data_IF_348778695623
#
_entry.id   IF_348778695623
#
_cell.length_a   1.000
_cell.length_b   1.000
_cell.length_c   1.000
_cell.angle_alpha   90.00
_cell.angle_beta   90.00
_cell.angle_gamma   90.00
#
_symmetry.space_group_name_H-M   'P 1'
#
loop_
_entity.id
_entity.type
_entity.pdbx_description
1 polymer ?
#
# COMPACT_ATOMS: atom_id res chain seq x y z
N UNK A 1 18.32 18.40 -4.06
CA UNK A 1 18.02 17.03 -4.11
C UNK A 1 19.25 17.17 -5.44
N UNK A 2 19.91 16.16 -4.98
CA UNK A 2 21.69 15.90 -5.99
C UNK A 2 20.70 15.37 -7.43
N UNK A 3 21.64 15.94 -8.54
CA UNK A 3 21.00 14.92 -9.61
C UNK A 3 21.01 13.65 -9.74
N UNK A 4 21.83 13.00 -9.21
CA UNK A 4 21.63 11.43 -8.50
C UNK A 4 20.62 11.18 -8.05
N UNK A 5 20.23 11.60 -6.86
CA UNK A 5 18.90 11.52 -6.29
C UNK A 5 17.64 12.05 -7.01
N UNK A 6 17.56 12.78 -8.12
CA UNK A 6 16.63 13.03 -9.06
C UNK A 6 16.22 11.43 -10.06
N UNK A 7 17.84 11.50 -10.57
CA UNK A 7 17.55 10.16 -11.19
C UNK A 7 17.23 8.61 -10.61
N UNK A 8 17.62 8.92 -9.04
CA UNK A 8 17.37 7.55 -8.29
C UNK A 8 15.55 7.44 -7.98
N UNK A 9 14.94 8.80 -8.03
CA UNK A 9 13.43 8.66 -7.70
C UNK A 9 13.12 8.14 -8.53
N UNK A 10 12.89 8.78 -9.83
CA UNK A 10 12.76 8.45 -10.73
C UNK A 10 12.99 6.83 -11.39
N UNK A 11 13.44 6.81 -11.20
CA UNK A 11 13.95 4.73 -11.41
C UNK A 11 12.99 4.58 -10.31
N UNK A 12 13.13 4.34 -9.09
CA UNK A 12 12.23 3.96 -8.16
C UNK A 12 10.81 4.18 -8.59
N UNK A 13 10.58 5.30 -9.29
CA UNK A 13 9.13 5.81 -9.37
C UNK A 13 8.45 4.79 -10.48
N UNK A 14 9.20 4.59 -12.12
CA UNK A 14 9.21 3.75 -13.29
C UNK A 14 9.15 2.48 -12.53
N UNK A 15 9.69 1.97 -11.76
CA UNK A 15 9.94 0.47 -11.02
C UNK A 15 8.54 0.13 -10.44
N UNK A 16 8.15 0.76 -9.30
CA UNK A 16 7.04 1.11 -8.88
C UNK A 16 5.78 1.08 -9.93
N UNK A 17 5.53 1.60 -10.83
CA UNK A 17 4.41 1.87 -11.70
C UNK A 17 4.84 0.84 -12.75
N UNK A 18 6.24 0.31 -13.39
CA UNK A 18 5.83 -0.99 -14.24
C UNK A 18 5.53 -2.48 -13.51
N UNK A 19 6.64 -2.92 -12.38
CA UNK A 19 6.11 -3.74 -11.37
C UNK A 19 4.52 -3.98 -11.25
N UNK A 20 4.11 -2.97 -10.33
CA UNK A 20 2.80 -3.04 -10.09
C UNK A 20 1.75 -2.51 -11.00
N UNK A 21 2.00 -2.80 -12.16
CA UNK A 21 0.78 -2.44 -13.37
C UNK A 21 0.62 -4.21 -13.72
N UNK A 22 2.40 -4.87 -14.28
CA UNK A 22 2.02 -5.74 -14.61
C UNK A 22 1.49 -6.97 -13.33
N UNK A 23 1.78 -6.41 -11.89
CA UNK A 23 1.81 -6.99 -10.99
C UNK A 23 -0.38 -7.22 -11.28
N UNK A 24 -0.72 -5.86 -11.22
CA UNK A 24 -2.12 -5.72 -11.36
C UNK A 24 -2.73 -6.79 -12.15
N UNK A 25 -1.81 -6.45 -13.43
CA UNK A 25 -2.40 -7.57 -14.52
C UNK A 25 -2.37 -9.33 -13.87
N UNK A 26 -1.66 -9.44 -13.61
CA UNK A 26 -1.59 -10.79 -13.55
C UNK A 26 -2.46 -11.38 -12.35
N UNK A 27 -2.45 -10.16 -10.93
CA UNK A 27 -3.32 -10.43 -9.82
C UNK A 27 -4.96 -10.62 -10.61
N UNK A 28 -5.31 -9.93 -11.35
CA UNK A 28 -6.83 -9.95 -12.18
C UNK A 28 -6.88 -11.32 -12.72
N UNK A 29 -5.83 -11.66 -13.62
CA UNK A 29 -5.81 -13.19 -14.52
C UNK A 29 -5.52 -14.38 -13.82
N UNK A 30 -5.10 -14.10 -12.09
CA UNK A 30 -5.31 -15.21 -11.24
C UNK A 30 -6.73 -15.07 -10.77
N UNK A 31 -7.74 -13.57 -10.04
CA UNK A 31 -8.77 -13.73 -9.08
C UNK A 31 -9.62 -14.14 -10.06
N UNK A 32 -9.49 -13.43 -11.10
CA UNK A 32 -10.70 -13.93 -12.55
C UNK A 32 -10.95 -15.06 -13.40
N UNK A 33 -9.52 -15.35 -13.53
CA UNK A 33 -9.32 -16.47 -14.08
C UNK A 33 -10.24 -17.92 -13.75
N UNK A 34 -10.13 -18.75 -14.96
CA UNK A 34 -10.62 -20.29 -14.65
C UNK A 34 -9.74 -20.93 -14.63
N UNK A 35 -9.84 -22.13 -14.06
CA UNK A 35 -8.91 -23.31 -13.93
C UNK A 35 -10.04 -24.17 -14.01
N UNK A 36 -9.19 -25.40 -15.27
CA UNK A 36 -9.40 -26.48 -15.52
C UNK A 36 -10.82 -26.54 -16.32
N UNK A 37 -11.14 -27.35 -16.64
CA UNK A 37 -12.33 -27.25 -18.22
C UNK A 37 -13.96 -28.25 -17.65
N UNK A 38 -13.69 -28.15 -16.04
CA UNK A 38 -14.79 -29.10 -15.62
C UNK A 38 -15.92 -27.79 -15.51
N UNK A 39 -17.28 -28.61 -15.75
CA UNK A 39 -18.34 -28.17 -15.54
C UNK A 39 -19.06 -27.88 -14.51
N UNK A 40 -18.76 -26.41 -13.95
CA UNK A 40 -19.70 -26.58 -12.50
C UNK A 40 -21.43 -26.68 -12.89
N UNK A 41 -22.08 -26.74 -11.46
CA UNK A 41 -23.58 -26.70 -11.59
C UNK A 41 -24.54 -25.52 -12.28
N UNK A 42 -23.59 -24.50 -11.90
CA UNK A 42 -24.17 -22.78 -12.57
C UNK A 42 -23.85 -23.09 -14.22
N UNK A 43 -23.60 -24.32 -15.04
CA UNK A 43 -23.19 -24.33 -16.67
C UNK A 43 -22.05 -23.32 -17.09
N UNK A 44 -20.89 -23.42 -15.30
CA UNK A 44 -20.35 -22.78 -16.03
C UNK A 44 -18.75 -23.16 -15.81
N UNK A 45 -17.57 -23.34 -17.08
CA UNK A 45 -16.35 -23.98 -16.86
C UNK A 45 -15.56 -23.79 -16.14
N UNK A 46 -14.46 -24.25 -15.80
CA UNK A 46 -13.79 -23.99 -14.56
C UNK A 46 -13.96 -23.51 -13.22
N UNK A 47 -13.11 -24.10 -12.21
CA UNK A 47 -12.79 -23.65 -11.12
C UNK A 47 -12.37 -22.36 -10.39
N UNK A 48 -13.00 -21.33 -10.07
CA UNK A 48 -12.14 -19.72 -9.90
C UNK A 48 -11.39 -19.63 -8.37
N UNK A 49 -10.30 -18.77 -8.62
CA UNK A 49 -9.35 -18.42 -7.54
C UNK A 49 -10.23 -17.47 -6.20
N UNK A 50 -10.46 -18.60 -5.42
CA UNK A 50 -10.82 -17.62 -4.08
C UNK A 50 -9.93 -17.61 -2.87
N UNK A 51 -8.68 -18.00 -2.40
CA UNK A 51 -8.00 -18.26 -1.79
C UNK A 51 -7.11 -17.21 -1.41
N UNK A 52 -7.25 -15.75 -0.99
CA UNK A 52 -7.20 -14.36 -0.62
C UNK A 52 -5.89 -14.21 0.27
N UNK A 53 -6.13 -15.66 1.15
CA UNK A 53 -5.23 -15.14 2.50
C UNK A 53 -3.74 -15.78 2.21
N UNK A 54 -3.91 -17.18 1.04
CA UNK A 54 -2.96 -18.15 0.94
C UNK A 54 -2.09 -17.23 0.21
N UNK A 55 -2.66 -16.10 -1.34
CA UNK A 55 -2.38 -15.79 -2.14
C UNK A 55 -0.83 -14.48 -1.45
N UNK A 56 -1.76 -13.88 -0.15
CA UNK A 56 -1.14 -12.92 0.33
C UNK A 56 0.65 -13.62 0.85
N UNK A 57 0.11 -14.59 2.00
CA UNK A 57 1.33 -15.48 2.69
C UNK A 57 1.44 -16.30 1.51
N UNK A 58 1.86 -16.60 0.19
CA UNK A 58 2.82 -16.80 -0.74
C UNK A 58 4.03 -15.51 -1.16
N UNK A 59 3.00 -14.63 -1.01
CA UNK A 59 3.55 -13.15 -1.51
C UNK A 59 4.53 -12.55 -0.40
N UNK A 60 3.95 -12.81 0.82
CA UNK A 60 5.12 -12.23 2.29
C UNK A 60 6.34 -13.49 2.30
N UNK A 61 5.81 -14.43 2.16
CA UNK A 61 7.14 -15.61 2.19
C UNK A 61 8.03 -15.45 1.00
N UNK A 62 7.79 -15.29 -0.26
CA UNK A 62 8.90 -14.73 -1.39
C UNK A 62 9.10 -13.70 -0.95
N UNK A 63 8.81 -12.40 -1.04
CA UNK A 63 9.37 -11.16 -0.56
C UNK A 63 10.65 -11.09 0.67
N UNK A 64 10.31 -12.46 1.71
CA UNK A 64 11.02 -12.58 2.40
C UNK A 64 12.26 -13.14 2.10
N UNK A 65 11.73 -14.10 1.53
CA UNK A 65 13.18 -14.96 0.85
C UNK A 65 13.97 -13.96 -0.01
N UNK A 66 13.13 -13.62 -1.03
CA UNK A 66 14.15 -12.37 -1.75
C UNK A 66 15.13 -11.46 -0.97
N UNK A 67 14.42 -10.67 -0.27
CA UNK A 67 15.50 -9.88 0.75
C UNK A 67 16.40 -10.32 1.50
N UNK A 68 16.39 -11.45 1.97
CA UNK A 68 17.08 -12.61 2.61
C UNK A 68 18.55 -12.99 1.47
N UNK A 69 18.21 -13.21 0.17
CA UNK A 69 18.49 -13.21 -0.94
C UNK A 69 19.58 -12.39 -1.01
N UNK A 70 19.28 -10.71 -1.80
CA UNK A 70 20.11 -10.16 -1.62
C UNK A 70 20.63 -9.64 -0.46
N UNK A 71 20.46 -9.79 0.86
CA UNK A 71 21.06 -9.56 2.20
C UNK A 71 22.34 -10.48 2.41
N UNK A 72 22.27 -11.76 1.87
CA UNK A 72 23.14 -12.44 1.40
C UNK A 72 24.58 -11.98 0.94
N UNK A 73 23.86 -11.56 -0.62
CA UNK A 73 24.65 -11.52 -1.55
C UNK A 73 25.16 -9.93 -1.47
N UNK A 74 25.09 -8.90 -0.66
CA UNK A 74 25.37 -7.76 -0.04
C UNK A 74 25.18 -6.99 1.43
N UNK A 75 25.84 -7.52 2.46
CA UNK A 75 25.49 -7.33 3.75
C UNK A 75 25.39 -5.65 3.73
N UNK A 76 24.19 -5.65 4.87
CA UNK A 76 24.26 -3.78 4.84
C UNK A 76 24.76 -4.01 6.27
N UNK A 77 24.57 -2.59 6.92
CA UNK A 77 24.84 -2.65 8.25
C UNK A 77 24.06 -3.27 9.28
N UNK A 78 24.07 -3.46 10.70
CA UNK A 78 23.91 -4.25 11.49
C UNK A 78 22.14 -3.30 11.58
N UNK A 79 21.26 -3.51 11.34
CA UNK A 79 20.11 -3.07 11.80
C UNK A 79 19.82 -2.67 13.63
N UNK A 80 19.99 -1.23 13.93
CA UNK A 80 19.52 -1.24 15.22
C UNK A 80 17.97 -0.90 15.48
N UNK A 81 16.60 -1.51 14.56
CA UNK A 81 15.64 -0.45 14.24
C UNK A 81 14.98 -1.84 15.22
N UNK A 82 13.82 -1.56 16.74
CA UNK A 82 13.24 -1.80 17.30
C UNK A 82 12.48 -2.45 16.88
N UNK A 83 12.63 -4.04 17.30
CA UNK A 83 11.37 -5.06 16.64
C UNK A 83 9.92 -4.86 16.35
N UNK A 84 9.53 -4.35 17.65
CA UNK A 84 8.13 -3.61 17.79
C UNK A 84 8.05 -2.50 17.01
N UNK A 85 8.81 -1.65 16.10
CA UNK A 85 8.45 -0.79 15.04
C UNK A 85 7.86 -1.70 13.81
N UNK A 86 8.65 -3.20 13.59
CA UNK A 86 8.77 -3.36 12.39
C UNK A 86 7.23 -4.57 12.62
N UNK A 87 7.25 -5.66 14.01
CA UNK A 87 5.81 -5.22 14.10
C UNK A 87 4.36 -5.19 13.75
N UNK A 88 4.36 -3.61 14.46
CA UNK A 88 3.20 -2.89 14.32
C UNK A 88 3.27 -1.88 13.11
N UNK A 89 4.06 -1.98 12.49
CA UNK A 89 4.09 -1.90 10.85
C UNK A 89 3.18 -2.69 9.83
N UNK A 90 4.02 -4.38 10.65
CA UNK A 90 3.60 -5.60 9.46
C UNK A 90 1.96 -5.51 9.83
N UNK A 91 1.72 -5.37 10.85
CA UNK A 91 0.41 -5.50 11.38
C UNK A 91 -0.65 -4.36 11.05
N UNK A 92 0.00 -2.86 11.09
CA UNK A 92 -1.23 -2.21 10.32
C UNK A 92 -1.42 -2.30 8.51
N UNK A 93 0.20 -2.51 7.79
CA UNK A 93 -0.32 -2.70 6.53
C UNK A 93 -1.00 -3.68 6.18
N UNK A 94 -0.73 -5.30 6.91
CA UNK A 94 -1.82 -6.08 6.91
C UNK A 94 -3.24 -6.35 6.98
N UNK A 95 -3.29 -4.82 7.94
CA UNK A 95 -4.85 -4.53 8.45
C UNK A 95 -5.32 -3.86 6.95
N UNK A 96 -4.67 -2.76 6.52
CA UNK A 96 -5.05 -1.96 5.86
C UNK A 96 -5.13 -2.50 4.24
N UNK A 97 -4.74 -3.76 4.33
CA UNK A 97 -4.48 -4.83 2.79
C UNK A 97 -6.01 -5.65 3.17
N UNK A 98 -6.50 -6.22 4.07
CA UNK A 98 -7.51 -6.75 4.14
C UNK A 98 -8.75 -6.02 4.55
N UNK A 99 -8.71 -4.48 5.26
CA UNK A 99 -9.99 -3.52 5.33
C UNK A 99 -9.74 -3.23 3.37
N UNK A 100 -9.26 -3.14 2.95
CA UNK A 100 -8.53 -2.79 1.59
C UNK A 100 -9.76 -4.06 0.86
N UNK A 101 -9.26 -5.03 0.61
CA UNK A 101 -9.92 -6.25 0.25
C UNK A 101 -11.23 -6.81 0.36
N UNK A 102 -11.81 -6.14 1.85
CA UNK A 102 -13.59 -6.43 2.14
C UNK A 102 -14.12 -5.31 1.52
N UNK A 103 -13.46 -4.10 1.43
CA UNK A 103 -14.57 -3.03 1.03
C UNK A 103 -14.99 -3.11 -0.54
N UNK A 104 -13.84 -3.87 -0.88
CA UNK A 104 -14.45 -4.52 -2.81
C UNK A 104 -15.78 -4.84 -2.50
N UNK A 105 -16.48 -5.73 -1.80
CA UNK A 105 -18.05 -6.57 -1.41
C UNK A 105 -18.87 -5.91 -1.44
N UNK A 106 -18.63 -4.27 -1.03
CA UNK A 106 -19.90 -3.62 -0.96
C UNK A 106 -19.59 -1.92 -1.93
N UNK A 107 -18.48 -1.80 -2.55
CA UNK A 107 -17.70 -0.66 -3.17
C UNK A 107 -17.02 -0.58 -4.25
N UNK A 108 -17.82 -0.12 -5.54
CA UNK A 108 -16.72 -0.88 -6.75
C UNK A 108 -15.84 -0.60 -6.64
N UNK A 109 -15.19 -1.02 -7.62
CA UNK A 109 -13.44 -1.06 -7.99
C UNK A 109 -13.07 0.52 -8.24
N UNK A 110 -13.57 1.25 -9.17
CA UNK A 110 -13.00 2.62 -9.53
C UNK A 110 -13.10 3.42 -8.09
N UNK A 111 -14.55 3.03 -7.21
CA UNK A 111 -14.33 4.07 -6.08
C UNK A 111 -13.39 3.66 -5.06
N UNK A 112 -13.16 2.26 -4.95
CA UNK A 112 -11.67 1.74 -3.86
C UNK A 112 -10.46 2.58 -4.63
N UNK A 113 -10.34 2.74 -5.60
CA UNK A 113 -8.97 3.15 -6.34
C UNK A 113 -8.91 4.74 -5.71
N UNK A 114 -9.99 5.17 -6.25
CA UNK A 114 -10.16 6.82 -5.99
C UNK A 114 -9.96 6.98 -4.52
N UNK A 115 -10.98 6.40 -3.99
CA UNK A 115 -10.48 6.67 -2.34
C UNK A 115 -9.34 6.10 -1.57
N UNK A 116 -8.60 5.33 -1.87
CA UNK A 116 -7.16 4.52 -1.56
C UNK A 116 -6.44 6.00 -2.52
N UNK A 117 -6.44 6.43 -3.28
CA UNK A 117 -5.98 8.08 -3.77
C UNK A 117 -5.45 8.62 -2.71
N UNK A 118 -6.52 8.82 -2.01
CA UNK A 118 -6.78 9.74 -0.68
C UNK A 118 -5.44 9.89 0.00
N UNK A 119 -5.02 8.25 0.05
CA UNK A 119 -3.85 7.59 1.17
C UNK A 119 -3.08 9.10 1.79
N UNK A 120 -2.47 10.23 0.96
CA UNK A 120 -1.34 10.66 1.88
C UNK A 120 -2.37 11.90 2.94
N UNK A 121 -3.51 11.82 2.72
CA UNK A 121 -4.44 12.75 4.05
C UNK A 121 -4.47 11.98 5.01
N UNK A 122 -4.37 10.65 5.39
CA UNK A 122 -4.32 10.22 6.83
C UNK A 122 -2.45 10.33 7.07
N UNK A 123 -1.78 10.02 6.51
CA UNK A 123 -0.77 9.89 6.20
C UNK A 123 -0.02 11.54 7.09
N UNK A 124 -0.83 12.58 6.52
CA UNK A 124 -0.55 13.82 7.01
C UNK A 124 -0.92 14.70 8.20
N UNK A 125 -2.02 13.91 8.15
CA UNK A 125 -3.18 13.83 9.66
C UNK A 125 -1.83 13.25 10.86
N UNK A 126 -1.66 12.09 10.50
CA UNK A 126 -0.92 11.52 11.35
C UNK A 126 0.45 12.07 11.95
N UNK A 127 1.07 12.44 10.60
CA UNK A 127 2.24 12.98 10.64
C UNK A 127 2.34 14.30 11.49
N UNK A 128 0.65 15.09 11.80
CA UNK A 128 1.06 16.39 12.37
C UNK A 128 0.61 16.23 13.99
N UNK A 129 -0.19 15.03 14.52
CA UNK A 129 -0.72 14.64 15.54
C UNK A 129 0.48 13.75 16.05
N UNK A 130 1.03 12.53 15.90
CA UNK A 130 2.06 11.85 16.37
C UNK A 130 3.58 12.09 15.86
N UNK A 131 3.77 12.64 14.65
CA UNK A 131 4.69 13.53 14.35
C UNK A 131 5.19 14.79 14.76
N UNK A 132 4.11 15.89 15.43
CA UNK A 132 4.60 16.93 15.79
C UNK A 132 4.99 17.85 14.95
N UNK A 133 4.25 17.60 13.59
CA UNK A 133 5.14 18.07 12.01
C UNK A 133 3.89 19.26 12.19
N UNK A 134 4.94 20.45 11.66
CA UNK A 134 3.54 21.62 10.72
C UNK A 134 3.68 21.62 9.24
N UNK A 135 2.46 21.68 8.71
CA UNK A 135 2.96 21.85 7.24
C UNK A 135 2.32 23.15 7.19
N UNK A 136 2.37 23.93 5.66
CA UNK A 136 1.93 25.32 5.71
C UNK A 136 0.76 25.05 5.11
N UNK A 137 0.04 26.22 4.95
CA UNK A 137 -1.57 26.33 4.68
C UNK A 137 -2.01 25.89 3.08
N UNK A 138 -1.46 25.73 2.09
CA UNK A 138 -0.92 25.57 1.01
C UNK A 138 -1.67 24.18 0.87
N UNK A 139 -1.02 23.68 1.64
CA UNK A 139 -1.14 21.77 2.24
C UNK A 139 -2.47 21.24 2.90
N UNK A 140 -2.99 22.16 3.25
CA UNK A 140 -4.58 22.33 4.17
C UNK A 140 -5.50 21.88 2.77
N UNK A 141 -4.96 23.45 2.17
CA UNK A 141 -5.65 23.34 0.97
C UNK A 141 -6.26 22.60 -0.20
N UNK A 142 -4.88 21.82 -0.22
CA UNK A 142 -4.70 20.72 -0.95
C UNK A 142 -5.17 19.49 -0.88
N UNK A 143 -5.47 19.42 0.50
CA UNK A 143 -6.14 18.21 1.14
C UNK A 143 -7.54 18.11 1.23
N UNK A 144 -7.96 19.72 1.43
CA UNK A 144 -9.79 20.36 1.47
C UNK A 144 -9.89 19.66 0.20
N UNK A 145 -9.30 20.12 -0.86
CA UNK A 145 -9.78 20.05 -2.51
C UNK A 145 -9.85 18.13 -2.86
N UNK A 146 -8.79 17.40 -2.40
CA UNK A 146 -9.15 15.88 -2.36
C UNK A 146 -10.47 15.65 -1.65
N UNK A 147 -10.65 15.91 0.06
CA UNK A 147 -11.67 15.85 0.71
C UNK A 147 -12.86 15.53 -0.10
N UNK A 148 -12.73 17.04 -1.24
CA UNK A 148 -14.18 17.57 -1.44
C UNK A 148 -14.12 16.74 -3.04
N UNK A 149 -13.49 16.14 -3.59
CA UNK A 149 -13.37 15.13 -5.06
C UNK A 149 -13.88 14.02 -4.22
N UNK A 150 -13.02 13.41 -3.37
CA UNK A 150 -13.62 12.02 -3.15
C UNK A 150 -14.86 12.29 -2.73
N UNK A 151 -15.75 13.00 -1.66
CA UNK A 151 -17.10 12.97 -1.45
C UNK A 151 -17.48 13.20 -2.39
N UNK A 152 -17.44 13.55 -3.46
CA UNK A 152 -18.00 13.89 -4.93
C UNK A 152 -18.48 12.58 -5.39
N UNK A 153 -17.19 12.02 -5.86
CA UNK A 153 -17.19 10.96 -6.59
C UNK A 153 -17.67 9.84 -5.68
N UNK A 154 -17.80 9.82 -4.30
CA UNK A 154 -18.88 8.90 -3.54
C UNK A 154 -19.69 9.12 -3.55
N UNK A 155 -20.65 10.33 -3.74
CA UNK A 155 -22.01 10.41 -3.24
C UNK A 155 -23.08 9.80 -4.21
N UNK A 156 -23.49 9.27 -3.80
CA UNK A 156 -24.93 8.40 -4.23
C UNK A 156 -26.55 9.24 -5.00
N UNK A 157 -26.84 9.37 -5.56
CA UNK A 157 -27.99 9.88 -6.42
C UNK A 157 -29.31 8.99 -5.57
N UNK A 158 -30.11 9.62 -4.82
CA UNK A 158 -31.49 9.08 -4.83
C UNK A 158 -31.66 8.28 -3.78
N UNK A 159 -33.20 8.29 -2.91
CA UNK A 159 -33.20 7.53 -2.11
C UNK A 159 -32.92 6.47 -1.66
N UNK A 160 -31.83 5.75 -0.70
CA UNK A 160 -31.76 4.26 -0.51
C UNK A 160 -33.05 3.50 -0.11
N UNK A 161 -33.32 2.45 -1.41
CA UNK A 161 -34.19 1.32 -0.47
C UNK A 161 -34.84 0.81 0.95
N UNK A 162 -35.80 0.47 1.71
CA UNK A 162 -35.30 0.48 3.13
C UNK A 162 -34.58 -0.66 3.66
N UNK A 163 -33.93 -1.07 2.80
CA UNK A 163 -33.42 -2.72 2.58
C UNK A 163 -31.90 -2.12 2.82
N UNK A 164 -31.91 -1.16 2.22
CA UNK A 164 -29.80 -0.78 2.32
C UNK A 164 -29.74 0.08 3.80
N UNK A 165 -30.41 0.54 4.77
CA UNK A 165 -30.35 1.17 5.82
C UNK A 165 -29.39 -0.07 6.51
N UNK A 166 -29.39 -1.10 6.53
CA UNK A 166 -28.51 -1.70 7.13
C UNK A 166 -27.20 -2.19 7.29
N UNK A 167 -27.09 -1.92 6.27
CA UNK A 167 -25.41 -2.17 4.98
C UNK A 167 -25.03 -0.48 4.79
N UNK A 168 -25.46 0.21 5.29
CA UNK A 168 -24.91 1.52 4.53
C UNK A 168 -23.75 1.59 5.54
N UNK A 169 -22.59 2.43 4.31
CA UNK A 169 -21.30 2.31 5.16
C UNK A 169 -20.13 1.54 5.06
N UNK A 170 -20.42 0.38 5.06
CA UNK A 170 -19.64 -0.41 6.17
C UNK A 170 -18.28 -0.33 4.77
N UNK A 171 -18.72 -0.46 3.78
CA UNK A 171 -17.18 -0.88 2.81
C UNK A 171 -16.53 0.56 2.62
N UNK A 172 -17.21 1.94 2.92
CA UNK A 172 -17.02 3.10 3.20
C UNK A 172 -15.59 3.27 4.19
N UNK A 173 -16.49 2.77 5.12
CA UNK A 173 -15.92 2.87 6.75
C UNK A 173 -14.25 1.63 6.75
N UNK A 174 -14.37 0.76 6.17
CA UNK A 174 -13.50 -0.20 5.49
C UNK A 174 -12.29 0.10 4.80
N UNK A 175 -12.66 1.23 3.92
CA UNK A 175 -11.65 2.32 3.22
C UNK A 175 -10.98 3.27 4.27
N UNK A 176 -11.77 3.93 4.48
CA UNK A 176 -11.22 4.88 6.08
C UNK A 176 -10.41 4.41 6.41
N UNK A 177 -10.87 2.73 7.27
CA UNK A 177 -10.02 2.24 8.15
C UNK A 177 -8.43 1.68 7.54
N UNK A 178 -9.10 1.14 6.13
CA UNK A 178 -7.50 1.00 5.28
C UNK A 178 -6.66 2.12 5.26
N UNK A 179 -7.46 3.46 4.96
CA UNK A 179 -6.63 4.77 4.81
C UNK A 179 -5.90 5.29 6.37
N UNK A 180 -6.33 4.66 7.37
CA UNK A 180 -6.02 5.14 8.61
C UNK A 180 -4.51 4.38 8.83
N UNK A 181 -4.97 2.90 8.22
CA UNK A 181 -4.04 1.77 9.35
C UNK A 181 -2.46 2.45 7.88
N UNK A 182 -2.65 2.33 6.41
CA UNK A 182 -1.72 2.87 5.47
C UNK A 182 -1.53 4.10 5.82
N UNK A 183 -1.64 4.96 6.76
CA UNK A 183 -1.50 6.38 7.21
C UNK A 183 -0.22 6.20 8.81
N UNK A 184 -0.95 5.30 9.30
CA UNK A 184 -0.46 4.72 10.29
C UNK A 184 0.64 3.71 9.70
N UNK A 185 1.31 2.96 9.16
CA UNK A 185 2.13 2.17 8.66
C UNK A 185 3.18 3.22 7.89
N UNK A 186 3.02 4.78 7.27
CA UNK A 186 3.38 5.38 6.81
C UNK A 186 4.31 5.86 7.77
N UNK A 187 3.41 6.56 9.15
CA UNK A 187 4.30 7.15 10.10
C UNK A 187 4.82 6.37 10.95
N UNK A 188 4.68 5.27 11.22
CA UNK A 188 5.66 4.05 11.74
C UNK A 188 7.15 3.96 10.81
N UNK A 189 6.93 4.12 9.72
CA UNK A 189 7.95 4.25 8.56
C UNK A 189 8.48 5.01 8.44
N UNK A 190 8.30 6.18 8.66
CA UNK A 190 9.07 7.92 8.64
C UNK A 190 9.85 7.64 10.39
N UNK A 191 8.91 6.96 11.51
CA UNK A 191 9.88 7.47 12.47
C UNK A 191 11.30 6.31 12.24
N UNK A 192 11.24 5.04 12.28
CA UNK A 192 12.26 4.33 11.80
C UNK A 192 12.95 4.91 10.85
N UNK A 193 13.23 5.44 9.96
CA UNK A 193 13.46 6.50 9.20
C UNK A 193 14.92 7.33 9.53
N UNK A 194 13.72 7.64 10.88
CA UNK A 194 14.58 8.75 11.61
C UNK A 194 15.63 8.70 12.78
N UNK A 195 14.57 7.47 13.19
CA UNK A 195 15.62 6.63 14.51
C UNK A 195 16.88 5.90 14.14
N UNK A 196 16.46 4.85 13.25
CA UNK A 196 17.69 3.86 13.16
C UNK A 196 18.04 4.05 11.07
N UNK A 197 17.58 4.68 10.20
CA UNK A 197 17.80 4.64 9.01
C UNK A 197 17.96 3.19 8.41
N UNK A 198 16.71 2.49 8.34
CA UNK A 198 16.89 0.86 8.14
C UNK A 198 17.42 1.06 6.78
N UNK A 199 18.10 0.05 5.92
CA UNK A 199 18.21 -0.24 4.63
C UNK A 199 16.41 -0.64 4.32
N UNK A 200 16.70 -0.40 3.19
CA UNK A 200 14.87 -1.22 2.33
C UNK A 200 15.13 -2.44 2.31
N UNK A 201 16.27 -2.84 1.82
CA UNK A 201 16.20 -4.47 2.13
C UNK A 201 16.07 -5.34 3.35
N UNK A 202 16.56 -4.37 4.49
CA UNK A 202 15.82 -4.81 5.99
C UNK A 202 14.78 -4.60 6.51
N UNK A 203 13.86 -3.49 5.63
CA UNK A 203 12.69 -3.09 5.98
C UNK A 203 11.74 -4.33 5.15
N UNK A 204 12.30 -4.44 4.36
CA UNK A 204 11.54 -5.86 3.53
C UNK A 204 11.69 -7.06 4.03
N UNK A 205 12.77 -7.65 4.92
CA UNK A 205 12.94 -8.67 5.50
C UNK A 205 12.44 -8.85 6.67
N UNK A 206 12.32 -7.80 7.72
CA UNK A 206 11.88 -7.99 8.65
C UNK A 206 10.45 -7.71 8.78
N UNK A 207 9.68 -6.51 7.60
CA UNK A 207 8.34 -7.02 7.63
C UNK A 207 7.78 -7.54 7.24
N UNK A 208 8.26 -8.65 5.65
CA UNK A 208 7.43 -10.00 5.60
C UNK A 208 7.33 -10.76 6.19
N UNK A 209 8.68 -10.71 7.20
CA UNK A 209 9.00 -11.77 8.51
C UNK A 209 7.71 -11.94 9.13
N UNK A 210 7.43 -10.64 9.95
CA UNK A 210 6.48 -10.61 10.66
C UNK A 210 4.80 -11.14 10.22
N UNK A 211 4.98 -10.10 8.50
CA UNK A 211 3.55 -9.90 8.17
C UNK A 211 3.44 -11.93 7.61
N UNK A 212 4.50 -12.74 7.74
CA UNK A 212 4.20 -13.87 7.40
C UNK A 212 3.76 -15.17 8.19
N UNK A 213 4.16 -14.41 9.30
CA UNK A 213 3.77 -15.00 10.90
C UNK A 213 2.13 -14.86 11.22
N UNK A 214 1.97 -13.23 10.94
CA UNK A 214 0.88 -13.29 11.47
C UNK A 214 -0.25 -13.40 10.11
N UNK A 215 -0.28 -13.58 8.72
CA UNK A 215 -0.73 -14.45 7.80
C UNK A 215 -0.70 -15.64 7.88
N UNK A 216 0.39 -16.45 8.52
CA UNK A 216 0.26 -17.93 8.50
C UNK A 216 -0.63 -18.72 9.64
N UNK A 217 -0.98 -17.56 10.98
CA UNK A 217 -1.80 -17.51 12.13
C UNK A 217 -3.34 -17.38 11.45
N UNK A 218 -3.21 -16.48 10.36
CA UNK A 218 -4.74 -16.32 9.78
C UNK A 218 -5.00 -17.33 8.90
N UNK A 219 -4.21 -18.11 8.03
CA UNK A 219 -4.28 -19.18 7.44
C UNK A 219 -4.44 -20.61 8.28
N UNK A 220 -4.15 -20.85 9.29
CA UNK A 220 -4.07 -21.99 10.28
C UNK A 220 -5.70 -22.10 10.99
N UNK A 221 -6.20 -20.78 10.91
CA UNK A 221 -7.33 -20.61 12.06
C UNK A 221 -8.70 -20.52 10.40
N UNK A 222 -8.56 -19.91 9.53
CA UNK A 222 -9.52 -19.99 8.48
C UNK A 222 -9.45 -21.43 8.38
N UNK A 223 -8.37 -22.34 7.99
CA UNK A 223 -8.37 -23.56 7.33
C UNK A 223 -8.33 -23.35 5.82
N UNK A 224 -8.12 -22.10 4.97
CA UNK A 224 -7.82 -21.89 3.63
C UNK A 224 -6.50 -22.53 2.90
N UNK A 225 -5.45 -22.67 3.75
CA UNK A 225 -4.25 -23.42 3.24
C UNK A 225 -4.49 -24.54 2.72
N UNK A 226 -4.95 -25.30 3.60
CA UNK A 226 -5.25 -27.26 2.87
C UNK A 226 -6.04 -26.78 1.81
N UNK A 227 -7.16 -26.24 1.30
CA UNK A 227 -8.16 -26.34 0.15
C UNK A 227 -6.97 -25.25 -0.70
N UNK A 228 -6.49 -24.19 -0.56
CA UNK A 228 -5.45 -23.76 -1.55
C UNK A 228 -4.80 -24.80 -1.56
N UNK A 229 -3.86 -25.97 -1.26
CA UNK A 229 -2.80 -26.72 -1.31
C UNK A 229 -3.71 -27.55 -2.69
N UNK A 230 -4.74 -28.54 -2.52
CA UNK A 230 -5.54 -29.17 -2.79
C UNK A 230 -5.96 -28.42 -4.14
N UNK A 231 -6.10 -27.41 -4.52
CA UNK A 231 -6.42 -26.46 -5.16
C UNK A 231 -5.20 -26.66 -6.59
N UNK A 232 -4.35 -26.26 -6.06
CA UNK A 232 -2.56 -25.69 -6.73
C UNK A 232 -2.13 -27.07 -7.12
N UNK A 233 -2.46 -28.32 -6.28
CA UNK A 233 -2.23 -29.55 -7.00
C UNK A 233 -3.30 -30.40 -8.15
N UNK A 234 -4.13 -29.48 -7.93
CA UNK A 234 -5.48 -30.02 -9.37
C UNK A 234 -4.93 -28.94 -10.43
N UNK A 235 -4.40 -27.77 -10.17
CA UNK A 235 -4.21 -26.93 -11.72
C UNK A 235 -3.00 -26.54 -11.34
N UNK A 236 -1.92 -27.34 -11.81
CA UNK A 236 -0.63 -26.95 -11.73
C UNK A 236 -0.23 -25.92 -12.57
N UNK A 237 -0.80 -25.56 -13.59
CA UNK A 237 -0.61 -24.16 -14.72
C UNK A 237 -0.28 -22.76 -13.01
N UNK A 238 -1.11 -23.37 -12.35
CA UNK A 238 -1.41 -21.73 -11.15
C UNK A 238 -0.06 -21.59 -10.72
N UNK A 239 1.16 -22.54 -10.54
CA UNK A 239 2.49 -22.52 -10.10
C UNK A 239 3.22 -21.23 -11.05
N UNK A 240 2.85 -21.64 -11.90
CA UNK A 240 3.88 -20.01 -12.85
C UNK A 240 3.22 -19.07 -12.47
N UNK A 241 1.80 -18.97 -12.28
CA UNK A 241 1.08 -17.73 -12.34
C UNK A 241 1.64 -17.29 -11.15
N UNK A 242 1.19 -17.88 -10.40
CA UNK A 242 1.86 -17.29 -8.58
C UNK A 242 3.26 -17.00 -8.27
N UNK A 243 4.10 -17.87 -9.21
CA UNK A 243 5.60 -17.26 -9.15
C UNK A 243 6.17 -16.48 -10.09
N UNK A 244 5.24 -16.09 -11.10
CA UNK A 244 5.24 -14.83 -11.54
C UNK A 244 4.97 -13.47 -10.82
N UNK A 245 4.01 -13.83 -10.68
CA UNK A 245 2.87 -12.46 -9.43
C UNK A 245 4.41 -12.38 -8.51
N UNK A 246 4.40 -13.10 -7.69
CA UNK A 246 5.41 -13.17 -6.67
C UNK A 246 6.51 -12.41 -7.03
N UNK A 247 7.36 -12.70 -7.67
CA UNK A 247 8.35 -12.40 -8.46
C UNK A 247 8.16 -10.82 -8.58
N UNK A 248 7.62 -10.56 -9.30
CA UNK A 248 7.18 -9.17 -10.10
C UNK A 248 6.49 -7.85 -8.62
N UNK A 249 5.65 -8.92 -7.87
CA UNK A 249 5.30 -8.33 -6.51
C UNK A 249 6.67 -8.32 -5.44
N UNK A 250 7.54 -8.90 -5.44
CA UNK A 250 8.59 -8.27 -4.73
C UNK A 250 9.62 -7.34 -5.18
N UNK A 251 9.81 -7.29 -6.57
CA UNK A 251 10.38 -6.08 -7.87
C UNK A 251 9.74 -5.13 -6.92
N UNK A 252 8.91 -5.07 -7.34
CA UNK A 252 7.71 -4.11 -6.98
C UNK A 252 7.70 -3.13 -5.50
N UNK A 253 7.89 -4.71 -4.69
CA UNK A 253 8.05 -4.33 -3.22
C UNK A 253 9.43 -3.75 -2.78
N UNK A 254 10.50 -4.34 -3.23
CA UNK A 254 11.78 -3.81 -3.00
C UNK A 254 11.75 -1.60 -3.64
N UNK A 255 11.04 -1.70 -4.95
CA UNK A 255 11.28 -0.41 -5.15
C UNK A 255 10.68 0.85 -4.00
N UNK A 256 9.39 0.09 -3.43
CA UNK A 256 8.50 0.55 -2.64
C UNK A 256 9.86 0.64 -0.77
N UNK A 257 10.22 -0.05 -0.87
CA UNK A 257 11.18 0.29 0.26
C UNK A 257 12.28 1.04 -0.01
N UNK A 258 13.09 1.29 -1.48
CA UNK A 258 13.76 1.83 -1.43
C UNK A 258 13.36 3.48 -2.26
N UNK A 259 12.25 3.89 -2.41
CA UNK A 259 11.50 5.09 -2.40
C UNK A 259 11.10 5.61 -0.92
N UNK A 260 11.02 4.59 0.20
CA UNK A 260 10.70 4.72 1.29
C UNK A 260 12.25 5.31 2.12
N UNK A 261 12.91 4.05 1.72
CA UNK A 261 14.08 4.23 2.94
C UNK A 261 15.29 5.73 2.39
N UNK A 262 15.03 6.23 1.42
CA UNK A 262 15.41 6.77 0.41
C UNK A 262 14.96 8.42 0.14
N UNK A 263 13.47 8.03 0.14
CA UNK A 263 12.65 9.87 -0.04
C UNK A 263 11.69 9.79 0.99
N UNK A 264 11.39 8.92 1.51
CA UNK A 264 10.35 8.91 2.56
C UNK A 264 9.02 8.08 2.67
N UNK A 265 8.56 7.60 3.28
CA UNK A 265 6.67 7.45 3.14
C UNK A 265 5.92 8.24 2.16
N UNK A 266 5.83 9.35 2.57
CA UNK A 266 5.30 9.91 1.94
C UNK A 266 5.79 10.36 0.16
N UNK A 267 6.56 10.84 0.05
CA UNK A 267 7.49 10.69 -1.47
C UNK A 267 6.58 9.13 -2.29
N UNK A 268 6.85 8.09 -1.11
CA UNK A 268 6.41 6.82 -1.72
C UNK A 268 4.88 7.07 -1.97
N UNK A 269 3.76 7.41 -0.88
CA UNK A 269 2.72 7.59 -1.12
C UNK A 269 2.20 8.34 -2.37
N UNK A 270 2.85 9.47 -2.88
CA UNK A 270 2.77 10.33 -4.20
C UNK A 270 2.82 9.37 -5.48
N UNK A 271 3.91 8.84 -5.43
CA UNK A 271 4.33 7.70 -6.47
C UNK A 271 3.22 6.71 -6.89
N UNK A 272 3.06 5.78 -5.49
CA UNK A 272 1.75 4.70 -5.85
C UNK A 272 0.40 5.29 -5.96
N UNK A 273 0.33 6.56 -5.39
CA UNK A 273 -1.12 7.37 -6.06
C UNK A 273 -1.26 7.90 -7.12
N UNK A 274 -0.06 8.06 -8.05
CA UNK A 274 -0.06 8.78 -9.69
C UNK A 274 -0.40 7.41 -10.42
N UNK A 275 0.35 6.48 -9.54
CA UNK A 275 0.10 5.25 -10.62
C UNK A 275 -1.11 4.73 -10.36
N UNK A 276 -1.89 5.07 -9.40
CA UNK A 276 -3.12 4.16 -8.96
C UNK A 276 -4.16 5.34 -10.12
N UNK A 277 -4.39 6.56 -10.13
CA UNK A 277 -4.66 7.29 -11.29
C UNK A 277 -4.20 7.10 -12.40
N UNK A 278 -3.37 6.37 -13.34
CA UNK A 278 -3.63 5.75 -14.63
C UNK A 278 -4.23 4.48 -14.86
N UNK A 279 -3.92 3.90 -13.66
CA UNK A 279 -4.95 2.96 -13.55
C UNK A 279 -6.24 2.85 -13.04
N UNK A 280 -7.04 3.73 -12.91
CA UNK A 280 -8.42 3.78 -12.88
C UNK A 280 -8.54 4.73 -14.61
N UNK A 281 -7.71 5.63 -14.98
CA UNK A 281 -7.90 5.90 -16.73
C UNK A 281 -8.28 4.81 -17.21
N UNK A 282 -7.31 4.12 -17.17
CA UNK A 282 -7.54 2.78 -18.08
C UNK A 282 -8.38 1.67 -17.77
N UNK A 283 -8.66 1.87 -16.71
CA UNK A 283 -9.76 0.93 -15.93
C UNK A 283 -11.02 1.28 -16.85
N UNK A 284 -11.30 2.59 -17.06
CA UNK A 284 -12.67 3.52 -17.49
C UNK A 284 -12.38 3.25 -18.89
N UNK A 285 -11.26 3.49 -19.47
CA UNK A 285 -10.91 3.62 -21.05
C UNK A 285 -10.91 1.97 -21.52
N UNK A 286 -10.85 0.96 -20.78
CA UNK A 286 -10.10 -0.11 -21.30
C UNK A 286 -11.63 -1.23 -20.73
N UNK A 287 -12.33 -1.68 -19.47
CA UNK A 287 -13.37 -1.90 -19.11
C UNK A 287 -14.07 -1.54 -18.84
N UNK A 288 -14.50 -0.17 -19.76
CA UNK A 288 -16.02 0.34 -20.14
C UNK A 288 -16.61 0.39 -18.91
N UNK A 289 -15.94 0.77 -17.68
CA UNK A 289 -16.66 1.39 -16.54
C UNK A 289 -17.18 3.16 -16.92
N UNK A 290 -18.41 2.69 -16.90
CA UNK A 290 -19.01 4.51 -17.29
C UNK A 290 -19.17 5.15 -15.84
N UNK A 291 -18.13 5.82 -16.09
CA UNK A 291 -18.50 7.25 -15.23
C UNK A 291 -19.17 7.91 -14.83
N UNK A 292 -19.76 8.65 -14.25
CA UNK A 292 -20.96 9.95 -14.52
C UNK A 292 -20.40 11.17 -14.57
N UNK A 293 -20.41 12.22 -15.33
CA UNK A 293 -20.10 13.44 -15.19
C UNK A 293 -19.46 13.69 -13.98
N UNK A 294 -20.12 13.24 -12.67
CA UNK A 294 -20.03 13.96 -11.60
C UNK A 294 -18.59 12.85 -10.70
N UNK A 295 -18.54 11.73 -11.03
CA UNK A 295 -17.89 11.07 -11.05
C UNK A 295 -16.06 11.72 -11.45
N UNK A 296 -16.52 12.24 -12.95
CA UNK A 296 -15.16 12.73 -13.46
C UNK A 296 -14.50 14.13 -13.16
N UNK A 297 -15.61 14.60 -12.46
CA UNK A 297 -15.33 16.38 -11.91
C UNK A 297 -14.34 15.76 -10.55
N UNK A 298 -15.25 15.14 -9.53
CA UNK A 298 -14.52 14.22 -8.62
C UNK A 298 -12.68 14.04 -8.67
N UNK A 299 -12.95 13.01 -9.46
CA UNK A 299 -11.73 12.07 -9.94
C UNK A 299 -10.62 13.46 -10.18
N UNK A 300 -10.86 14.64 -11.15
CA UNK A 300 -10.15 16.24 -11.62
C UNK A 300 -9.80 16.32 -10.40
N UNK A 301 -10.80 16.61 -9.47
CA UNK A 301 -10.32 17.62 -8.33
C UNK A 301 -9.38 16.59 -7.55
N UNK A 302 -9.33 14.97 -6.56
CA UNK A 302 -8.57 14.88 -6.05
C UNK A 302 -7.29 14.64 -7.01
N UNK A 303 -7.04 14.42 -7.98
CA UNK A 303 -5.71 14.51 -8.93
C UNK A 303 -5.17 15.57 -8.66
N UNK A 304 -6.10 16.67 -9.28
CA UNK A 304 -5.20 18.17 -9.13
C UNK A 304 -5.33 18.45 -7.12
N UNK A 305 -6.04 18.16 -6.49
CA UNK A 305 -5.05 18.48 -5.50
C UNK A 305 -4.03 17.68 -4.39
N UNK A 306 -3.94 16.44 -5.15
CA UNK A 306 -2.53 15.52 -4.84
C UNK A 306 -1.47 16.18 -5.47
N UNK A 307 -1.53 16.76 -7.28
CA UNK A 307 -0.69 17.20 -7.85
C UNK A 307 -0.48 18.55 -7.74
N UNK A 308 -1.40 19.29 -7.19
CA UNK A 308 -0.93 20.48 -6.20
C UNK A 308 -0.34 20.67 -5.06
N UNK A 309 -0.35 19.75 -3.95
CA UNK A 309 0.58 19.63 -3.32
C UNK A 309 1.61 19.00 -3.10
N UNK A 310 1.84 18.41 -4.15
CA UNK A 310 3.43 18.06 -4.97
C UNK A 310 4.30 19.23 -5.64
N UNK A 311 3.05 19.47 -6.14
CA UNK A 311 4.04 20.83 -7.05
C UNK A 311 4.81 21.99 -6.09
N UNK A 312 3.38 22.57 -4.86
CA UNK A 312 3.17 23.59 -4.11
C UNK A 312 4.85 23.13 -2.93
N UNK A 313 4.49 22.09 -2.21
CA UNK A 313 5.13 21.76 -1.07
C UNK A 313 6.59 20.93 -1.36
N UNK A 314 7.27 21.37 -2.66
CA UNK A 314 8.77 20.59 -2.69
C UNK A 314 9.21 21.55 -1.95
N UNK A 315 9.84 20.93 -0.74
CA UNK A 315 10.62 20.78 0.15
C UNK A 315 11.16 20.14 0.87
N UNK A 316 12.58 19.76 0.77
CA UNK A 316 13.00 18.06 1.01
C UNK A 316 12.89 17.88 2.71
N UNK A 317 12.45 16.55 2.76
CA UNK A 317 12.22 15.89 3.87
C UNK A 317 13.33 16.61 5.13
N UNK A 318 13.32 16.92 5.88
CA UNK A 318 14.18 17.77 6.62
C UNK A 318 14.77 16.64 7.33
N UNK A 319 16.40 16.40 6.66
CA UNK A 319 17.28 15.81 7.31
C UNK A 319 17.45 15.53 9.06
N UNK A 320 17.23 14.29 9.45
CA UNK A 320 17.16 13.60 10.84
C UNK A 320 17.89 14.84 11.55
N UNK A 321 17.31 14.93 12.38
CA UNK A 321 17.69 15.82 13.44
C UNK A 321 19.10 14.57 14.25
N UNK A 322 19.44 14.80 13.61
CA UNK A 322 20.66 14.35 15.27
C UNK A 322 20.10 14.73 16.47
N UNK A 323 19.79 13.69 17.23
CA UNK A 323 19.75 13.83 18.68
C UNK A 323 20.70 14.25 19.16
N UNK A 324 20.38 15.56 20.06
CA UNK A 324 21.52 16.32 20.10
C UNK A 324 21.71 15.87 22.04
N UNK A 325 23.11 15.31 21.70
CA UNK A 325 23.78 14.45 22.98
C UNK A 325 23.28 15.67 23.88
N UNK A 326 22.76 15.39 25.03
CA UNK A 326 23.29 16.00 26.61
C UNK A 326 24.44 16.25 26.16
N UNK A 327 24.81 17.81 26.25
CA UNK A 327 26.12 18.20 26.58
C UNK A 327 26.24 17.94 28.15
N UNK A 328 27.17 16.91 28.63
CA UNK A 328 27.66 17.01 29.99
C UNK A 328 27.89 17.81 30.30
N UNK A 329 27.74 18.54 31.47
CA UNK A 329 28.10 19.40 32.09
C UNK A 329 29.58 18.84 32.97
N UNK A 330 30.57 18.92 31.98
CA UNK A 330 31.72 18.62 33.14
C UNK A 330 31.75 19.96 34.57
N UNK A 331 31.04 19.41 35.68
CA UNK A 331 31.06 20.07 36.87
C UNK A 331 33.41 19.89 36.76
N UNK A 332 33.66 21.20 36.74
CA UNK A 332 34.86 21.43 37.20
C UNK A 332 34.71 21.59 38.67
N UNK A 333 34.77 20.63 39.34
CA UNK A 333 35.31 20.68 40.92
C UNK A 333 36.98 20.67 41.20
N UNK A 334 37.29 21.75 40.69
CA UNK A 334 38.86 22.33 41.96
C UNK A 334 38.27 23.06 42.90
N UNK A 335 38.48 22.46 43.98
CA UNK A 335 39.18 22.70 45.39
C UNK A 335 38.87 21.29 46.25
#
# INVERSE_FOLDING_TARGET
MSEKDKTKFIIYALGIFFCYFYFGILQEKITRGRYGDEENDDGTRGERFTFALALVGVQCIVNWLFAKGMLLVKPQKKDETHPGYYASCSLTYLLAMVSSNMALRWVPYPTQVVGKAAKPIPVMILAVLIGRKSYPLSRYLCVLTIVLGVVLFMYKDGKTSSVDEEHLGLGELLLVLSLAMDGLTGAIQERMRSSSAPSAQQMMLAMNGWSSAMVGVALIVSGEAASFMQFTLRHPELFWHLTTLALTGALGQLFIFLMVSGFGPLACSVVTTTRKFFTVLCSVLIFGNSLIPRQWYGAVMVFAGLFGDMLINKKPSVAPQAAKKPLLKEEHNSQ
#
